data_IF_769913228122
#
_entry.id   IF_769913228122
#
_cell.length_a   1.000
_cell.length_b   1.000
_cell.length_c   1.000
_cell.angle_alpha   90.00
_cell.angle_beta   90.00
_cell.angle_gamma   90.00
#
_symmetry.space_group_name_H-M   'P 1'
#
loop_
_entity.id
_entity.type
_entity.pdbx_description
1 polymer ?
#
# COMPACT_ATOMS: atom_id res chain seq x y z
N UNK A 1 -3.48 0.65 -6.57
CA UNK A 1 -2.46 -0.03 -8.02
C UNK A 1 -1.18 -0.62 -7.49
N UNK A 2 -0.30 0.33 -6.68
CA UNK A 2 1.18 -0.17 -6.19
C UNK A 2 1.34 -1.27 -5.46
N UNK A 3 0.56 -2.33 -5.05
CA UNK A 3 0.69 -3.32 -4.34
C UNK A 3 0.29 -3.21 -2.78
N UNK A 4 -0.41 -2.07 -2.55
CA UNK A 4 -0.87 -2.00 -1.22
C UNK A 4 -2.61 -3.11 -1.29
N UNK A 5 -2.72 -3.97 -0.21
CA UNK A 5 -4.05 -4.98 -0.13
C UNK A 5 -5.44 -3.75 0.32
N UNK A 6 -5.04 -3.03 1.04
CA UNK A 6 -5.84 -1.95 1.61
C UNK A 6 -5.77 -0.56 1.31
N UNK A 7 -6.76 0.54 1.46
CA UNK A 7 -6.40 1.77 1.75
C UNK A 7 -7.72 2.58 2.72
N UNK A 8 -7.11 3.45 3.09
CA UNK A 8 -7.77 4.17 4.63
C UNK A 8 -8.68 5.07 4.48
N UNK A 9 -8.31 6.16 3.34
CA UNK A 9 -9.16 6.79 2.89
C UNK A 9 -10.80 6.56 2.00
N UNK A 10 -11.79 7.30 2.99
CA UNK A 10 -13.14 6.49 2.54
C UNK A 10 -13.36 7.10 0.91
N UNK A 11 -13.12 8.34 0.96
CA UNK A 11 -13.30 8.61 -0.54
C UNK A 11 -12.09 8.21 -1.87
N UNK A 12 -10.85 7.91 -1.15
CA UNK A 12 -10.06 7.66 -2.20
C UNK A 12 -10.47 5.78 -2.81
N UNK A 13 -11.09 5.10 -1.39
CA UNK A 13 -11.43 3.69 -1.90
C UNK A 13 -12.76 3.73 -2.76
N UNK A 14 -13.61 4.37 -2.67
CA UNK A 14 -14.88 4.88 -2.82
C UNK A 14 -14.98 5.16 -4.56
N UNK A 15 -13.75 6.06 -4.67
CA UNK A 15 -13.02 6.14 -6.18
C UNK A 15 -12.87 5.18 -7.02
N UNK A 16 -11.75 3.70 -5.89
CA UNK A 16 -11.03 2.83 -7.29
C UNK A 16 -12.66 1.79 -6.79
N UNK A 17 -13.66 2.17 -6.35
CA UNK A 17 -14.14 0.60 -6.24
C UNK A 17 -14.06 -0.13 -5.24
N UNK A 18 -13.04 0.28 -4.08
CA UNK A 18 -12.70 -0.85 -3.05
C UNK A 18 -13.55 0.12 -1.42
N UNK A 19 -13.40 -1.34 -0.63
CA UNK A 19 -14.12 -0.48 0.28
C UNK A 19 -13.06 0.09 2.02
N UNK A 20 -12.78 0.85 1.99
CA UNK A 20 -12.00 1.48 3.05
C UNK A 20 -11.68 0.30 4.28
N UNK A 21 -10.26 0.51 4.76
CA UNK A 21 -10.19 -0.33 5.99
C UNK A 21 -9.51 0.66 6.88
N UNK A 22 -9.81 0.05 8.56
CA UNK A 22 -9.15 0.86 9.53
C UNK A 22 -9.25 0.32 10.70
N UNK A 23 -8.77 0.44 11.99
CA UNK A 23 -8.74 -0.27 13.09
C UNK A 23 -9.79 1.24 14.00
N UNK A 24 -9.29 0.94 15.59
CA UNK A 24 -9.44 1.94 16.59
C UNK A 24 -8.57 2.90 16.57
N UNK A 25 -8.72 4.20 16.87
CA UNK A 25 -7.65 4.91 16.81
C UNK A 25 -7.78 5.34 18.69
N UNK A 26 -6.61 6.17 19.03
CA UNK A 26 -5.94 5.93 20.58
C UNK A 26 -7.00 6.95 20.91
N UNK A 27 -7.85 7.64 20.10
CA UNK A 27 -8.43 8.98 20.84
C UNK A 27 -10.22 8.10 21.21
N UNK A 28 -10.41 6.99 20.66
CA UNK A 28 -11.34 6.53 21.21
C UNK A 28 -10.97 6.28 23.13
N UNK A 29 -9.78 5.36 22.72
CA UNK A 29 -9.50 4.80 24.17
C UNK A 29 -9.12 6.09 25.54
N UNK A 30 -8.71 6.91 25.14
CA UNK A 30 -8.48 7.98 25.82
C UNK A 30 -9.92 8.92 25.85
N UNK A 31 -10.66 9.30 25.06
CA UNK A 31 -12.26 9.91 25.38
C UNK A 31 -12.82 8.66 26.72
N UNK A 32 -12.70 7.40 26.16
CA UNK A 32 -13.49 6.80 27.32
C UNK A 32 -12.91 6.66 28.81
N UNK A 33 -11.31 6.91 29.15
CA UNK A 33 -10.63 6.69 29.90
C UNK A 33 -10.27 5.60 30.38
N UNK A 34 -10.86 4.03 29.79
CA UNK A 34 -10.56 2.53 29.80
C UNK A 34 -10.34 2.15 28.84
N UNK A 35 -9.82 0.87 28.56
CA UNK A 35 -9.02 0.35 27.54
C UNK A 35 -10.16 -0.68 27.56
N UNK A 36 -10.74 -1.16 28.51
CA UNK A 36 -11.77 -2.58 28.64
C UNK A 36 -13.07 -1.89 28.02
N UNK A 37 -13.58 -1.06 28.61
CA UNK A 37 -14.50 -0.09 27.29
C UNK A 37 -14.55 0.27 26.56
N UNK A 38 -13.29 0.98 26.04
CA UNK A 38 -13.06 1.05 24.89
C UNK A 38 -12.64 -0.12 23.84
N UNK A 39 -12.73 -1.05 24.02
CA UNK A 39 -12.44 -2.60 23.53
C UNK A 39 -14.01 -3.01 23.45
N UNK A 40 -14.97 -2.92 24.41
CA UNK A 40 -16.26 -3.15 24.17
C UNK A 40 -17.25 -2.48 23.52
N UNK A 41 -16.84 -1.12 23.29
CA UNK A 41 -17.23 -0.18 22.73
C UNK A 41 -17.29 -0.52 20.89
N UNK A 42 -15.83 -0.55 21.18
CA UNK A 42 -15.58 -0.64 19.48
C UNK A 42 -16.43 -2.06 18.93
N UNK A 43 -16.24 -3.19 19.82
CA UNK A 43 -17.03 -4.39 19.09
C UNK A 43 -18.60 -4.27 19.30
N UNK A 44 -18.93 -3.46 20.40
CA UNK A 44 -20.88 -3.34 20.24
C UNK A 44 -21.02 -2.10 18.91
N UNK A 45 -20.25 -1.16 18.79
CA UNK A 45 -21.11 0.04 17.80
C UNK A 45 -20.45 0.14 16.22
N UNK A 46 -19.52 -0.97 16.31
CA UNK A 46 -18.83 -1.28 14.59
C UNK A 46 -19.22 -1.96 13.85
N UNK A 47 -19.74 -2.44 12.96
CA UNK A 47 -20.19 -3.64 11.89
C UNK A 47 -19.25 -4.68 11.66
N UNK A 48 -20.42 -6.06 12.20
CA UNK A 48 -19.87 -7.24 12.55
C UNK A 48 -18.89 -7.60 11.38
N UNK A 49 -18.88 -6.73 10.23
CA UNK A 49 -17.92 -7.45 9.04
C UNK A 49 -16.43 -7.11 9.32
N UNK A 50 -16.26 -5.96 10.22
CA UNK A 50 -15.29 -5.17 10.15
C UNK A 50 -14.00 -6.33 11.04
N UNK A 51 -13.08 -6.50 11.14
CA UNK A 51 -12.21 -7.06 11.85
C UNK A 51 -11.71 -6.40 13.35
N UNK A 52 -12.05 -7.20 14.68
CA UNK A 52 -11.61 -6.95 15.62
C UNK A 52 -9.90 -6.68 16.11
N UNK A 53 -9.35 -5.30 15.63
CA UNK A 53 -8.12 -5.05 15.59
C UNK A 53 -7.92 -4.13 16.99
N UNK A 54 -7.51 -4.41 18.52
CA UNK A 54 -7.27 -3.45 19.20
C UNK A 54 -5.86 -2.45 18.72
N UNK A 55 -6.10 -1.77 19.53
CA UNK A 55 -4.75 -0.87 19.69
C UNK A 55 -4.06 -0.73 21.33
N UNK A 56 -2.95 -1.69 21.36
CA UNK A 56 -3.00 -1.72 23.15
C UNK A 56 -1.38 -1.00 23.12
N UNK A 57 -1.25 0.22 22.69
CA UNK A 57 -0.39 0.70 22.88
C UNK A 57 -0.42 2.15 23.74
N UNK A 58 -1.47 2.10 24.56
CA UNK A 58 -1.95 3.97 24.36
C UNK A 58 -1.90 4.08 26.05
N UNK A 59 -1.70 3.42 26.99
CA UNK A 59 -1.86 4.02 28.03
C UNK A 59 -1.04 3.06 29.41
N UNK A 60 -0.71 1.67 28.87
CA UNK A 60 -0.14 1.02 30.02
C UNK A 60 0.84 0.27 28.91
N UNK A 61 1.02 -0.82 29.41
CA UNK A 61 2.42 -1.81 28.78
C UNK A 61 1.32 -2.85 28.02
N UNK A 62 1.57 -2.90 26.62
CA UNK A 62 1.26 -3.69 25.24
C UNK A 62 0.29 -4.85 25.72
N UNK A 63 1.53 -5.79 26.89
CA UNK A 63 1.08 -6.93 27.27
C UNK A 63 -0.30 -6.88 27.95
N UNK A 64 -0.31 -6.01 28.92
CA UNK A 64 -1.59 -5.72 30.05
C UNK A 64 -2.91 -5.23 28.63
N UNK A 65 -2.53 -4.43 27.91
CA UNK A 65 -3.66 -4.03 27.46
C UNK A 65 -3.98 -4.98 26.25
N UNK A 66 -3.24 -6.27 25.98
CA UNK A 66 -3.56 -7.68 25.23
C UNK A 66 -4.74 -7.91 25.99
N UNK A 67 -4.08 -8.23 27.52
CA UNK A 67 -4.42 -9.20 27.85
C UNK A 67 -6.02 -8.40 28.24
N UNK A 68 -6.10 -7.30 28.44
CA UNK A 68 -7.25 -6.88 28.57
C UNK A 68 -8.17 -6.80 27.16
N UNK A 69 -7.94 -7.21 26.39
CA UNK A 69 -8.71 -7.56 24.81
C UNK A 69 -8.77 -8.75 24.61
N UNK A 70 -8.19 -9.47 24.89
CA UNK A 70 -8.58 -11.10 25.28
C UNK A 70 -9.73 -11.10 26.24
N UNK A 71 -9.54 -10.45 27.27
CA UNK A 71 -10.66 -10.60 28.26
C UNK A 71 -12.00 -10.35 27.98
N UNK A 72 -11.85 -8.84 27.39
CA UNK A 72 -13.29 -8.23 26.23
C UNK A 72 -14.05 -9.07 25.26
N UNK A 73 -12.71 -9.50 24.48
CA UNK A 73 -13.77 -10.12 23.45
C UNK A 73 -13.32 -11.12 22.99
N UNK A 74 -12.29 -11.85 23.87
CA UNK A 74 -12.52 -13.74 23.52
C UNK A 74 -11.99 -13.92 22.25
N UNK A 75 -12.64 -15.11 21.92
CA UNK A 75 -12.84 -15.11 20.25
C UNK A 75 -12.92 -14.32 18.94
N UNK A 76 -13.53 -13.09 19.12
CA UNK A 76 -13.82 -12.29 18.36
C UNK A 76 -12.53 -11.21 18.51
N UNK A 77 -11.25 -11.45 19.29
CA UNK A 77 -10.15 -10.70 18.73
C UNK A 77 -9.61 -11.12 17.66
N UNK A 78 -9.71 -10.49 16.40
CA UNK A 78 -8.98 -11.08 15.08
C UNK A 78 -7.56 -10.40 15.63
N UNK A 79 -7.23 -9.05 16.29
CA UNK A 79 -5.49 -8.98 15.75
C UNK A 79 -5.75 -7.53 17.09
N UNK A 80 -3.93 -7.44 17.15
CA UNK A 80 -3.66 -6.35 17.69
C UNK A 80 -2.91 -5.35 17.17
N UNK A 81 -3.16 -4.06 17.25
CA UNK A 81 -1.99 -2.81 16.34
C UNK A 81 -1.30 -2.29 17.24
N UNK A 82 0.14 -2.40 16.96
CA UNK A 82 0.92 -1.20 17.82
C UNK A 82 1.52 -0.33 17.20
N UNK A 83 1.58 0.79 17.32
CA UNK A 83 2.04 2.23 16.21
C UNK A 83 3.42 3.20 17.34
N UNK A 84 3.47 2.45 18.34
CA UNK A 84 4.96 3.19 18.89
C UNK A 84 6.04 2.18 19.85
N UNK A 85 6.86 2.80 20.07
CA UNK A 85 8.10 1.75 21.07
C UNK A 85 8.91 0.97 20.45
N UNK A 86 9.89 0.15 21.02
CA UNK A 86 10.57 -1.26 20.00
C UNK A 86 9.24 -1.85 19.94
N UNK A 87 9.05 -1.61 18.60
CA UNK A 87 8.10 -2.52 17.60
C UNK A 87 8.65 -4.12 17.82
N UNK A 88 9.80 -4.53 17.25
CA UNK A 88 10.58 -5.98 17.09
C UNK A 88 10.38 -6.64 18.31
N UNK A 89 11.02 -5.87 19.88
CA UNK A 89 10.39 -6.32 20.77
C UNK A 89 9.02 -7.11 21.68
N UNK A 90 8.61 -5.44 21.47
CA UNK A 90 6.93 -5.51 21.61
C UNK A 90 6.25 -6.99 21.15
N UNK A 91 6.76 -7.11 19.79
CA UNK A 91 5.66 -8.28 18.90
C UNK A 91 6.00 -9.44 19.31
N UNK A 92 7.62 -9.58 19.80
CA UNK A 92 8.20 -11.07 20.53
C UNK A 92 7.24 -11.51 21.58
N UNK A 93 7.23 -10.36 22.74
CA UNK A 93 6.43 -10.31 24.06
C UNK A 93 5.23 -10.70 23.67
N UNK A 94 4.65 -9.49 22.30
CA UNK A 94 2.69 -10.39 22.28
C UNK A 94 2.73 -11.86 21.51
N UNK A 95 3.76 -12.26 20.92
CA UNK A 95 3.62 -13.38 20.52
C UNK A 95 3.75 -14.42 21.12
N UNK A 96 4.77 -14.21 22.49
CA UNK A 96 5.18 -15.50 23.47
C UNK A 96 3.76 -15.58 24.34
N UNK A 97 3.19 -14.39 24.19
CA UNK A 97 2.35 -13.90 25.51
C UNK A 97 1.05 -14.45 24.81
N UNK A 98 0.80 -14.55 23.97
CA UNK A 98 -0.46 -15.69 23.17
C UNK A 98 -0.38 -16.87 22.62
N UNK A 99 0.97 -17.75 22.77
CA UNK A 99 1.33 -18.74 23.02
C UNK A 99 0.47 -19.27 24.42
N UNK A 100 0.96 -18.65 25.38
CA UNK A 100 0.77 -19.07 26.50
C UNK A 100 -0.53 -19.00 26.93
N UNK A 101 -1.55 -18.44 26.12
CA UNK A 101 -2.88 -18.50 26.23
C UNK A 101 -3.16 -19.38 25.48
N UNK A 102 -2.54 -19.78 24.65
CA UNK A 102 -3.48 -20.46 23.37
C UNK A 102 -4.12 -19.76 22.29
N UNK A 103 -3.71 -18.48 21.87
CA UNK A 103 -4.63 -17.74 21.05
C UNK A 103 -3.32 -17.51 19.56
N UNK A 104 -3.19 -18.21 18.69
CA UNK A 104 -1.88 -18.17 17.92
C UNK A 104 -2.79 -17.03 16.91
N UNK A 105 -4.15 -17.45 16.47
CA UNK A 105 -5.08 -16.93 15.54
C UNK A 105 -4.47 -15.48 15.88
N UNK A 106 -4.69 -14.62 16.51
CA UNK A 106 -4.67 -13.49 16.98
C UNK A 106 -3.21 -12.60 16.19
N UNK A 107 -3.89 -11.67 15.41
CA UNK A 107 -2.63 -11.29 14.16
C UNK A 107 -1.67 -10.09 15.14
N UNK A 108 -0.76 -9.52 14.30
CA UNK A 108 -0.09 -8.97 14.75
C UNK A 108 0.22 -7.45 13.49
N UNK A 109 -0.62 -6.30 13.86
CA UNK A 109 -0.47 -5.25 12.74
C UNK A 109 0.38 -4.31 13.62
N UNK A 110 1.33 -3.50 13.22
CA UNK A 110 2.06 -2.59 12.78
C UNK A 110 2.19 -1.15 12.23
N UNK A 111 2.50 -0.13 13.05
CA UNK A 111 1.73 1.00 11.97
C UNK A 111 3.13 2.17 12.82
N UNK A 112 3.14 3.31 12.20
CA UNK A 112 3.66 4.46 12.78
C UNK A 112 5.53 4.60 12.24
N UNK A 113 5.94 5.95 11.42
CA UNK A 113 6.82 6.12 11.17
C UNK A 113 7.40 5.02 10.08
N UNK A 114 6.81 3.92 9.56
CA UNK A 114 7.16 2.89 9.26
C UNK A 114 8.03 3.00 7.45
N UNK A 115 8.85 2.51 7.04
CA UNK A 115 9.55 2.54 5.39
C UNK A 115 9.53 1.19 4.99
N UNK A 116 10.08 1.17 4.22
CA UNK A 116 10.26 0.23 2.98
C UNK A 116 11.58 -1.17 3.94
N UNK A 117 12.33 -0.29 4.71
CA UNK A 117 13.68 -0.82 5.58
C UNK A 117 13.09 -1.51 6.81
N UNK A 118 12.48 -0.85 7.60
CA UNK A 118 11.85 -1.21 8.95
C UNK A 118 10.76 -2.35 8.35
N UNK A 119 9.71 -2.12 7.47
CA UNK A 119 9.09 -3.00 6.92
C UNK A 119 9.54 -4.30 6.90
N UNK A 120 10.58 -4.59 5.59
CA UNK A 120 11.38 -5.58 5.74
C UNK A 120 12.29 -6.44 6.79
N UNK A 121 12.97 -5.22 8.05
CA UNK A 121 12.64 -5.66 9.41
C UNK A 121 11.94 -6.50 10.12
N UNK A 122 10.72 -6.29 10.08
CA UNK A 122 9.37 -6.78 10.80
C UNK A 122 8.91 -7.84 10.43
N UNK A 123 8.98 -8.19 8.98
CA UNK A 123 7.91 -8.80 8.45
C UNK A 123 8.08 -10.27 9.06
N UNK A 124 9.27 -10.58 9.62
CA UNK A 124 9.13 -11.82 10.06
C UNK A 124 8.22 -11.79 11.48
N UNK A 125 8.01 -10.53 11.85
CA UNK A 125 7.23 -10.58 13.41
C UNK A 125 5.83 -10.02 13.34
N UNK A 126 5.50 -9.57 11.89
CA UNK A 126 4.29 -8.84 12.32
C UNK A 126 2.98 -9.69 10.69
N UNK A 127 2.42 -9.31 11.01
CA UNK A 127 1.36 -10.20 9.76
C UNK A 127 0.56 -9.13 8.98
N UNK A 128 0.86 -7.94 9.58
CA UNK A 128 0.27 -6.70 8.51
C UNK A 128 0.91 -5.29 9.04
N UNK A 129 1.30 -4.67 7.82
CA UNK A 129 1.67 -3.18 8.22
C UNK A 129 0.78 -2.24 7.39
N UNK A 130 0.80 -1.06 8.59
CA UNK A 130 -0.06 0.17 7.92
C UNK A 130 1.07 1.51 7.62
N UNK A 131 1.23 1.97 6.78
CA UNK A 131 2.58 2.84 6.00
C UNK A 131 1.44 4.20 5.44
N UNK A 132 1.77 5.05 5.85
CA UNK A 132 1.39 6.14 5.79
C UNK A 132 2.06 7.22 5.21
N UNK A 133 2.78 8.17 5.74
CA UNK A 133 3.96 8.98 5.54
C UNK A 133 4.76 8.77 4.41
N UNK A 134 5.75 8.44 4.40
CA UNK A 134 6.57 7.57 3.10
C UNK A 134 6.14 7.11 2.00
N UNK A 135 4.09 6.73 1.71
CA UNK A 135 3.72 6.13 0.55
C UNK A 135 3.22 7.93 0.29
N UNK A 136 2.24 8.77 0.83
CA UNK A 136 1.24 9.47 0.88
C UNK A 136 2.10 10.55 0.87
N UNK A 137 3.20 10.67 0.86
CA UNK A 137 4.35 12.35 0.85
C UNK A 137 5.56 11.50 -0.03
N UNK A 138 5.73 10.58 -0.65
CA UNK A 138 6.48 10.01 -1.54
C UNK A 138 7.35 11.48 -2.38
N UNK A 139 8.26 11.25 -2.88
CA UNK A 139 8.84 12.49 -3.64
C UNK A 139 8.63 12.01 -4.56
N UNK A 140 8.36 13.26 -5.36
CA UNK A 140 7.84 13.66 -6.38
C UNK A 140 9.00 12.86 -8.20
N UNK A 141 8.08 12.38 -8.82
CA UNK A 141 8.96 12.30 -10.60
C UNK A 141 9.16 13.47 -11.50
N UNK A 142 9.93 13.96 -11.13
CA UNK A 142 9.84 15.09 -12.23
C UNK A 142 10.06 15.09 -13.68
N UNK A 143 8.65 15.31 -14.10
CA UNK A 143 8.57 15.13 -15.36
C UNK A 143 8.16 16.21 -16.06
N UNK A 144 8.86 16.66 -17.62
CA UNK A 144 9.54 17.78 -17.99
C UNK A 144 8.36 17.26 -19.45
N UNK A 145 7.75 18.64 -20.27
CA UNK A 145 7.34 18.18 -21.40
C UNK A 145 7.72 19.18 -22.11
N UNK A 146 8.63 18.38 -23.24
CA UNK A 146 9.35 19.07 -23.94
C UNK A 146 9.03 19.11 -26.03
N UNK A 147 9.05 19.79 -26.75
CA UNK A 147 8.57 19.91 -28.20
C UNK A 147 9.83 18.94 -28.59
N UNK A 148 9.97 18.18 -29.12
CA UNK A 148 10.89 17.04 -30.12
C UNK A 148 10.88 17.15 -31.53
N UNK A 149 9.53 17.78 -32.51
CA UNK A 149 9.47 17.65 -33.35
C UNK A 149 8.35 19.17 -33.69
N UNK A 150 8.65 19.60 -35.02
CA UNK A 150 7.46 20.68 -35.44
C UNK A 150 7.16 20.83 -37.05
N UNK A 151 6.09 20.39 -37.11
CA UNK A 151 5.78 20.40 -38.79
C UNK A 151 6.35 19.21 -39.25
N UNK A 152 6.77 18.18 -38.59
CA UNK A 152 7.15 16.98 -38.82
C UNK A 152 8.64 16.93 -39.09
N UNK A 153 9.70 18.15 -38.84
CA UNK A 153 10.74 18.19 -38.84
C UNK A 153 11.48 18.13 -37.23
N UNK A 154 12.20 17.22 -37.04
CA UNK A 154 12.93 16.94 -35.81
C UNK A 154 13.51 18.20 -35.29
N UNK A 155 13.30 18.94 -34.20
CA UNK A 155 13.69 20.41 -33.56
C UNK A 155 13.25 19.94 -32.06
N UNK A 156 13.85 20.37 -31.13
CA UNK A 156 14.15 20.19 -29.67
C UNK A 156 15.27 21.42 -28.93
N UNK A 157 15.39 21.61 -27.48
CA UNK A 157 16.02 22.28 -27.32
C UNK A 157 17.35 21.84 -26.88
N UNK A 158 18.26 22.27 -26.86
CA UNK A 158 19.68 21.91 -26.39
C UNK A 158 20.22 20.86 -25.18
N UNK A 159 20.23 19.95 -24.95
CA UNK A 159 19.89 18.43 -24.41
C UNK A 159 18.94 17.69 -24.53
N UNK A 160 18.05 17.44 -25.36
CA UNK A 160 16.79 16.68 -25.59
C UNK A 160 17.13 16.09 -27.07
N UNK A 161 16.52 14.90 -27.07
CA UNK A 161 16.58 14.30 -28.57
C UNK A 161 15.69 14.21 -29.19
N UNK A 162 15.96 15.10 -30.59
CA UNK A 162 14.72 15.40 -31.29
C UNK A 162 14.13 14.29 -32.41
N UNK A 163 13.19 14.30 -32.62
CA UNK A 163 12.29 13.64 -33.62
C UNK A 163 11.13 12.72 -32.90
N UNK A 164 10.33 12.32 -33.50
CA UNK A 164 9.20 11.22 -32.54
C UNK A 164 9.78 9.95 -32.35
N UNK A 165 9.34 9.35 -31.18
CA UNK A 165 10.14 8.47 -30.70
C UNK A 165 9.28 7.16 -29.93
N UNK A 166 9.32 6.04 -29.95
CA UNK A 166 8.32 4.96 -29.67
C UNK A 166 9.99 4.40 -28.30
N UNK A 167 9.24 3.87 -27.57
CA UNK A 167 9.91 2.86 -26.27
C UNK A 167 9.41 1.57 -26.56
N UNK A 168 10.48 0.49 -26.78
CA UNK A 168 10.19 -0.71 -27.14
C UNK A 168 10.65 -1.90 -25.98
N UNK A 169 10.25 -2.54 -25.56
CA UNK A 169 10.75 -3.21 -24.09
C UNK A 169 10.13 -4.68 -24.61
N UNK A 170 11.37 -5.88 -24.31
CA UNK A 170 11.23 -7.10 -23.86
C UNK A 170 10.72 -7.92 -22.17
N UNK A 171 10.26 -9.51 -22.58
CA UNK A 171 10.17 -10.22 -21.18
C UNK A 171 10.91 -9.93 -20.23
N UNK A 172 12.40 -9.43 -20.45
CA UNK A 172 13.21 -9.59 -19.66
C UNK A 172 13.34 -7.78 -19.09
N UNK A 173 12.49 -7.06 -19.05
CA UNK A 173 12.03 -5.71 -19.26
C UNK A 173 13.58 -4.57 -19.58
N UNK A 174 14.41 -5.35 -21.03
CA UNK A 174 15.91 -4.45 -21.26
C UNK A 174 14.81 -3.49 -22.06
N UNK A 175 14.92 -2.04 -21.97
CA UNK A 175 14.19 -0.82 -22.89
C UNK A 175 15.60 -0.70 -24.32
N UNK A 176 14.85 -0.41 -25.43
CA UNK A 176 15.15 0.64 -26.18
C UNK A 176 14.67 1.52 -26.73
N UNK A 177 14.98 2.57 -26.81
CA UNK A 177 14.16 3.49 -27.75
C UNK A 177 14.80 4.68 -28.56
N UNK A 178 13.81 4.07 -29.53
CA UNK A 178 13.91 4.23 -31.25
C UNK A 178 13.27 4.77 -31.69
N UNK A 179 13.74 5.96 -32.92
CA UNK A 179 12.46 6.80 -33.34
C UNK A 179 11.36 6.02 -34.08
N UNK A 180 10.05 6.53 -34.50
CA UNK A 180 8.58 6.32 -34.37
C UNK A 180 8.92 6.11 -36.43
N UNK A 181 8.72 4.83 -36.46
CA UNK A 181 8.70 3.93 -37.88
C UNK A 181 10.05 2.94 -37.95
N UNK A 182 11.11 2.76 -37.14
CA UNK A 182 11.76 1.90 -37.04
C UNK A 182 11.01 0.59 -36.55
N UNK A 183 11.85 -0.72 -37.22
CA UNK A 183 11.11 -1.63 -36.76
C UNK A 183 11.64 -2.35 -35.64
N UNK A 184 10.32 -3.28 -34.97
CA UNK A 184 10.31 -3.57 -34.06
C UNK A 184 11.44 -4.47 -33.91
N UNK A 185 12.37 -4.91 -33.09
CA UNK A 185 12.97 -6.43 -32.97
C UNK A 185 12.15 -7.32 -32.24
N UNK A 186 12.64 -8.79 -33.06
CA UNK A 186 11.69 -9.56 -32.58
C UNK A 186 12.12 -9.99 -30.77
N UNK A 187 10.97 -10.23 -30.22
CA UNK A 187 10.94 -10.49 -28.82
C UNK A 187 10.68 -9.12 -27.99
N UNK A 188 10.68 -7.59 -28.77
CA UNK A 188 10.41 -6.54 -28.34
C UNK A 188 8.92 -5.95 -28.82
N UNK A 189 8.46 -5.48 -27.98
CA UNK A 189 7.08 -4.70 -27.96
C UNK A 189 7.59 -3.15 -27.54
N UNK A 190 6.24 -2.34 -28.32
CA UNK A 190 6.10 -0.60 -28.04
C UNK A 190 5.39 -0.64 -27.23
N UNK A 191 5.63 -0.13 -25.95
CA UNK A 191 5.30 0.63 -25.17
C UNK A 191 4.07 1.92 -24.91
N UNK A 192 4.65 2.61 -26.04
CA UNK A 192 3.45 3.49 -26.04
C UNK A 192 2.32 3.46 -27.14
N UNK A 193 0.92 3.28 -27.39
CA UNK A 193 0.00 3.18 -27.27
C UNK A 193 -0.84 4.64 -27.20
N UNK A 194 -1.37 4.79 -28.38
CA UNK A 194 -2.56 6.07 -28.76
C UNK A 194 -3.52 5.76 -27.87
N UNK A 195 -3.93 7.28 -26.99
CA UNK A 195 -4.72 6.95 -25.72
C UNK A 195 -5.85 8.15 -26.20
N UNK A 196 -5.38 9.36 -27.21
CA UNK A 196 -6.18 10.70 -27.60
C UNK A 196 -6.02 10.39 -29.40
N UNK A 197 -6.92 10.35 -30.09
CA UNK A 197 -6.67 11.04 -31.36
C UNK A 197 -7.67 11.85 -31.73
N UNK A 198 -7.14 12.66 -32.62
CA UNK A 198 -7.93 13.95 -32.95
C UNK A 198 -9.16 14.45 -31.82
N UNK A 199 -8.69 14.82 -30.58
CA UNK A 199 -9.15 15.03 -29.18
C UNK A 199 -10.25 13.85 -28.65
N UNK A 200 -10.42 12.93 -29.41
CA UNK A 200 -10.93 11.86 -29.18
C UNK A 200 -10.36 10.61 -27.91
N UNK A 201 -11.35 10.31 -27.31
CA UNK A 201 -10.39 8.85 -26.33
C UNK A 201 -10.24 7.69 -26.96
N UNK A 202 -9.72 7.32 -27.54
CA UNK A 202 -9.37 5.79 -28.32
C UNK A 202 -8.97 4.45 -27.59
N UNK A 203 -8.87 4.26 -26.60
CA UNK A 203 -8.62 3.50 -25.89
C UNK A 203 -9.65 3.45 -24.53
N UNK A 204 -9.89 2.42 -24.04
CA UNK A 204 -10.89 2.00 -22.67
C UNK A 204 -9.90 2.09 -21.19
N UNK A 205 -10.33 3.00 -20.66
CA UNK A 205 -9.44 3.12 -19.25
C UNK A 205 -9.80 1.87 -18.63
N UNK A 206 -8.45 1.41 -17.83
CA UNK A 206 -8.43 -0.19 -17.06
C UNK A 206 -8.42 0.17 -15.89
N UNK A 207 -9.18 -0.77 -15.19
CA UNK A 207 -9.60 -0.70 -13.76
C UNK A 207 -8.33 -0.63 -12.81
N UNK A 208 -8.24 0.11 -11.44
CA UNK A 208 -7.79 -0.36 -10.73
C UNK A 208 -6.93 -1.06 -10.42
N UNK A 209 -8.35 -2.40 -10.55
CA UNK A 209 -7.86 -4.10 -10.11
C UNK A 209 -6.43 -4.66 -11.46
N UNK A 210 -6.85 -4.79 -12.81
CA UNK A 210 -6.17 -4.59 -13.75
C UNK A 210 -5.22 -4.21 -13.69
N UNK A 211 -4.96 -2.52 -13.64
CA UNK A 211 -3.57 -2.08 -13.28
C UNK A 211 -2.75 -3.03 -12.15
N UNK A 212 -3.08 -3.14 -11.19
CA UNK A 212 -2.65 -3.84 -10.06
C UNK A 212 -2.39 -4.85 -10.27
N UNK A 213 -2.59 -5.73 -10.78
CA UNK A 213 -2.59 -7.27 -11.23
C UNK A 213 -1.73 -7.12 -12.32
N UNK A 214 -1.79 -6.36 -13.40
CA UNK A 214 -0.39 -5.81 -14.18
C UNK A 214 1.08 -5.75 -13.61
N UNK A 215 0.89 -4.62 -12.28
CA UNK A 215 1.83 -4.30 -11.88
C UNK A 215 2.45 -5.07 -10.80
N UNK A 216 1.75 -6.58 -10.21
CA UNK A 216 2.11 -7.62 -9.26
C UNK A 216 2.53 -8.22 -10.17
N UNK A 217 1.87 -9.00 -11.17
CA UNK A 217 2.80 -9.80 -12.36
C UNK A 217 3.97 -9.26 -12.83
N UNK A 218 4.34 -7.94 -13.29
CA UNK A 218 5.36 -7.42 -13.49
C UNK A 218 6.75 -7.15 -12.31
N UNK A 219 6.55 -6.99 -11.35
CA UNK A 219 7.15 -6.86 -10.07
C UNK A 219 7.98 -8.57 -9.92
N UNK A 220 7.25 -9.44 -10.23
CA UNK A 220 7.83 -10.80 -9.83
C UNK A 220 9.03 -11.35 -10.99
N UNK A 221 8.88 -10.52 -11.85
CA UNK A 221 9.74 -10.40 -13.21
C UNK A 221 10.80 -9.55 -13.46
N UNK A 222 10.94 -8.60 -12.55
CA UNK A 222 11.92 -7.74 -12.51
C UNK A 222 13.43 -8.65 -11.40
N UNK A 223 14.53 -8.40 -11.37
CA UNK A 223 15.52 -9.33 -11.09
C UNK A 223 15.28 -8.78 -9.53
#
# INVERSE_FOLDING_TARGET
MAGFDGVSNVIGAKYIGKTAVGTMPHALILVIGDNKKAFKAFDEFVDEKVPRICLIDTSGSPIRELEDALEVLGEKLNGVRVDSGDLRRICKEIKWFLELKDRKDVKIYLSGGLDEYSVMKLRDVADGFGVGTKIADADVIDFALKIIEVNGKPRAKFGNYPGSKIVLRNDKFEDIVTLEGNNVPQGYRNLLKPLIRNGKIVREEESVDIVRERVMSNLKKIP
#
